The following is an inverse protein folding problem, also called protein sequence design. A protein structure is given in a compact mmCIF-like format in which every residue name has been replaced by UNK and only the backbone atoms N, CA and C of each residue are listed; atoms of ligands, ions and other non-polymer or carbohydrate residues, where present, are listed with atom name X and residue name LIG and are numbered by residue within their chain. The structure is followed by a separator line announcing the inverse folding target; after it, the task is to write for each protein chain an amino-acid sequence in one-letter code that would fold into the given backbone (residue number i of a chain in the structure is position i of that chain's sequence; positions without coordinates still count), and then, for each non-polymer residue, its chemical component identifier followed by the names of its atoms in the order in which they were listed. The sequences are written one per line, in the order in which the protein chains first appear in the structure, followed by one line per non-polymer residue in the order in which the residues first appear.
data_IF_570993276368
#
_entry.id   IF_570993276368
#
_cell.length_a   1.000
_cell.length_b   1.000
_cell.length_c   1.000
_cell.angle_alpha   90.00
_cell.angle_beta   90.00
_cell.angle_gamma   90.00
#
_symmetry.space_group_name_H-M   'P 1'
#
loop_
_entity.id
_entity.type
_entity.pdbx_description
1 polymer ?
#
# COMPACT_ATOMS: atom_id res chain seq x y z
N UNK A 1 -10.78 8.59 6.06
CA UNK A 1 -10.44 7.36 5.55
C UNK A 1 -8.78 7.52 5.24
N UNK A 2 -8.59 6.21 5.63
CA UNK A 2 -7.03 6.17 4.96
C UNK A 2 -6.61 4.81 4.05
N UNK A 3 -5.51 4.84 2.95
CA UNK A 3 -5.52 3.45 2.35
C UNK A 3 -6.62 1.98 2.76
N UNK A 4 -5.84 2.04 4.06
CA UNK A 4 -6.40 0.40 4.89
C UNK A 4 -7.94 0.65 4.60
N UNK A 5 -8.42 1.54 5.48
CA UNK A 5 -9.91 1.70 4.99
C UNK A 5 -10.49 1.20 3.80
N UNK A 6 -9.44 1.83 2.69
CA UNK A 6 -10.27 1.46 1.62
C UNK A 6 -9.85 0.01 0.87
N UNK A 7 -8.85 -0.61 1.13
CA UNK A 7 -8.39 -2.04 1.42
C UNK A 7 -9.74 -2.46 1.54
N UNK A 8 -9.23 -2.70 3.03
CA UNK A 8 -10.57 -2.79 3.72
C UNK A 8 -11.99 -3.23 3.51
N UNK A 9 -12.38 -2.18 2.81
CA UNK A 9 -13.99 -1.72 2.38
C UNK A 9 -14.47 -2.97 0.84
N UNK A 10 -13.13 -2.45 -0.03
CA UNK A 10 -13.10 -3.40 -0.93
C UNK A 10 -13.07 -5.23 -0.55
N UNK A 11 -12.12 -4.96 0.26
CA UNK A 11 -12.22 -7.00 0.91
C UNK A 11 -13.31 -7.19 1.17
N UNK A 12 -14.13 -6.83 2.04
CA UNK A 12 -14.97 -6.91 2.73
C UNK A 12 -16.48 -7.08 1.49
N UNK A 13 -16.40 -5.98 0.56
CA UNK A 13 -17.73 -6.17 -0.41
C UNK A 13 -17.03 -7.05 -1.45
N UNK A 14 -16.06 -7.72 -1.72
CA UNK A 14 -15.85 -8.92 -2.61
C UNK A 14 -15.22 -9.94 -1.69
N UNK A 15 -15.82 -10.32 -0.37
CA UNK A 15 -15.35 -11.31 0.19
C UNK A 15 -13.71 -11.86 0.77
N UNK A 16 -13.03 -10.85 0.30
CA UNK A 16 -11.93 -11.34 0.23
C UNK A 16 -10.99 -11.12 1.75
N UNK A 17 -10.34 -12.57 1.69
CA UNK A 17 -9.67 -12.63 2.60
C UNK A 17 -7.81 -11.55 2.82
N UNK A 18 -7.40 -11.22 3.22
CA UNK A 18 -5.90 -10.45 3.20
C UNK A 18 -5.02 -11.17 2.46
N UNK A 19 -4.80 -12.45 2.82
CA UNK A 19 -4.10 -13.13 1.74
C UNK A 19 -4.60 -13.43 0.39
N UNK A 20 -5.50 -13.43 0.41
CA UNK A 20 -5.93 -13.62 -1.26
C UNK A 20 -5.87 -11.90 -1.67
N UNK A 21 -6.04 -10.96 -0.87
CA UNK A 21 -5.85 -9.76 -1.49
C UNK A 21 -4.41 -9.27 -1.73
N UNK A 22 -3.75 -9.98 -0.79
CA UNK A 22 -1.82 -9.45 -1.04
C UNK A 22 -1.70 -10.32 -2.19
N UNK A 23 -2.28 -11.38 -2.52
CA UNK A 23 -1.73 -12.02 -3.52
C UNK A 23 -1.90 -11.11 -5.34
N UNK A 24 -2.89 -10.90 -5.08
CA UNK A 24 -4.03 -9.92 -6.44
C UNK A 24 -2.85 -8.76 -6.42
N UNK A 25 -2.52 -7.65 -5.11
CA UNK A 25 -1.57 -7.14 -4.87
C UNK A 25 -0.04 -6.95 -5.18
N UNK A 26 0.43 -8.54 -5.53
CA UNK A 26 1.71 -8.68 -5.26
C UNK A 26 2.47 -7.69 -3.99
N UNK A 27 1.83 -8.47 -2.98
CA UNK A 27 2.38 -7.29 -1.88
C UNK A 27 2.20 -8.98 -0.75
N UNK A 28 2.85 -8.59 0.53
CA UNK A 28 2.35 -10.01 1.63
C UNK A 28 1.34 -9.79 2.30
N UNK A 29 0.93 -10.61 2.89
CA UNK A 29 0.10 -10.33 4.16
C UNK A 29 0.02 -9.61 5.08
N UNK A 30 1.55 -9.04 5.83
CA UNK A 30 1.58 -8.46 6.77
C UNK A 30 1.88 -6.95 6.37
N UNK A 31 2.31 -6.61 4.88
CA UNK A 31 1.85 -5.65 4.30
C UNK A 31 0.34 -4.45 4.35
N UNK A 32 -0.45 -5.29 3.84
CA UNK A 32 -1.90 -5.62 3.78
C UNK A 32 -2.57 -5.41 5.46
N UNK A 33 -1.95 -6.36 6.50
CA UNK A 33 -2.16 -6.27 7.45
C UNK A 33 -2.14 -4.86 8.54
N UNK A 34 -0.26 -4.42 8.19
CA UNK A 34 -0.27 -3.06 8.48
C UNK A 34 -1.25 -2.02 8.09
N UNK A 35 -1.01 -1.99 6.72
CA UNK A 35 -1.99 -0.98 6.24
C UNK A 35 -3.52 -0.75 6.67
N UNK A 36 -4.29 -1.75 6.67
CA UNK A 36 -5.45 -2.29 6.87
C UNK A 36 -5.76 -1.19 8.91
N UNK A 37 -4.19 -1.45 9.32
CA UNK A 37 -4.39 -0.84 10.89
C UNK A 37 -5.17 0.40 11.23
N UNK A 38 -4.68 1.63 9.67
CA UNK A 38 -4.15 3.10 9.05
C UNK A 38 -3.86 3.67 10.32
N UNK A 39 -3.56 3.49 11.45
CA UNK A 39 -2.19 4.32 12.36
C UNK A 39 -1.83 3.21 12.24
N UNK A 40 0.13 4.18 12.93
CA UNK A 40 1.08 3.07 13.74
C UNK A 40 0.88 2.99 14.99
N UNK A 41 1.58 1.81 15.44
CA UNK A 41 1.44 1.20 16.60
C UNK A 41 1.80 2.26 17.95
N UNK A 42 0.55 2.85 18.99
CA UNK A 42 0.18 3.18 20.09
C UNK A 42 0.61 4.76 19.73
N UNK A 43 0.29 5.71 18.70
CA UNK A 43 0.51 6.92 18.03
C UNK A 43 -0.92 7.27 16.98
N UNK A 44 -1.16 8.03 16.62
CA UNK A 44 -1.86 9.00 15.86
C UNK A 44 -1.85 9.26 14.47
N UNK A 45 -0.02 8.43 14.09
CA UNK A 45 0.53 9.08 13.01
C UNK A 45 -0.05 7.82 12.05
N UNK A 46 -0.40 8.44 10.48
CA UNK A 46 -1.17 7.08 9.63
C UNK A 46 -0.06 6.25 9.32
N UNK A 47 -0.49 4.93 9.17
CA UNK A 47 0.65 4.41 8.73
C UNK A 47 1.25 4.61 7.23
N UNK A 48 2.52 4.79 6.82
CA UNK A 48 2.61 5.81 5.35
C UNK A 48 2.71 4.58 4.32
N UNK A 49 2.39 5.05 2.89
CA UNK A 49 2.61 3.78 1.59
C UNK A 49 2.95 4.32 1.04
N UNK A 50 4.10 3.05 0.06
CA UNK A 50 4.80 3.49 -0.35
C UNK A 50 3.98 3.31 -2.07
N UNK A 51 5.04 3.81 -2.51
CA UNK A 51 4.35 3.67 -4.95
C UNK A 51 3.99 2.77 -4.97
N UNK A 52 4.86 1.55 -4.54
CA UNK A 52 4.84 0.05 -4.73
C UNK A 52 3.39 -0.58 -4.43
N UNK A 53 3.19 0.15 -2.99
CA UNK A 53 1.89 -0.34 -2.41
C UNK A 53 0.54 0.27 -3.05
N UNK A 54 0.41 1.27 -3.56
CA UNK A 54 -0.12 2.23 -4.45
C UNK A 54 -0.30 1.08 -5.85
N UNK A 55 0.56 0.90 -6.01
CA UNK A 55 0.42 0.17 -7.77
C UNK A 55 0.17 -1.01 -7.52
N UNK A 56 0.39 -1.97 -6.52
CA UNK A 56 -0.27 -3.18 -5.67
C UNK A 56 -1.66 -3.19 -5.66
N UNK A 57 -2.39 -2.11 -4.90
CA UNK A 57 -3.39 -2.36 -4.64
C UNK A 57 -4.66 -1.39 -5.62
N UNK A 58 -3.91 -1.07 -6.37
CA UNK A 58 -4.42 -0.65 -7.40
C UNK A 58 -4.80 -1.61 -8.81
N UNK A 59 -3.85 -2.43 -8.90
CA UNK A 59 -3.70 -3.63 -10.09
C UNK A 59 -4.93 -4.63 -9.06
N UNK A 60 -5.03 -4.97 -7.65
CA UNK A 60 -5.55 -5.67 -7.14
C UNK A 60 -7.69 -5.48 -7.18
N UNK A 61 -7.38 -4.02 -7.05
CA UNK A 61 -8.97 -3.36 -7.04
C UNK A 61 -9.22 -3.27 -8.74
N UNK A 62 -8.74 -3.42 -9.69
CA UNK A 62 -8.66 -3.52 -10.92
C UNK A 62 -8.97 -1.63 -11.25
N UNK A 63 -8.58 -0.45 -10.78
CA UNK A 63 -8.88 0.89 -10.63
C UNK A 63 -7.37 1.49 -11.27
N UNK A 64 -7.32 2.61 -11.72
CA UNK A 64 -6.30 3.32 -12.41
C UNK A 64 -5.04 3.93 -10.94
N UNK A 65 -4.29 4.17 -11.04
CA UNK A 65 -3.39 4.43 -9.85
C UNK A 65 -3.82 5.82 -9.38
N UNK A 66 -4.07 6.87 -10.31
CA UNK A 66 -4.62 8.19 -9.87
C UNK A 66 -6.07 8.04 -9.08
N UNK A 67 -6.54 7.41 -9.16
CA UNK A 67 -8.03 7.14 -8.25
C UNK A 67 -7.39 6.63 -7.20
N UNK A 68 -6.64 5.29 -7.19
CA UNK A 68 -6.50 5.18 -5.91
C UNK A 68 -5.60 6.31 -4.90
N UNK A 69 -4.91 6.94 -6.08
CA UNK A 69 -4.68 7.84 -5.22
C UNK A 69 -4.68 9.43 -4.82
N UNK A 70 -6.22 9.37 -5.53
CA UNK A 70 -6.86 10.82 -5.35
C UNK A 70 -7.80 10.70 -3.99
N UNK A 71 -7.76 9.44 -3.12
CA UNK A 71 -8.35 8.79 -2.32
C UNK A 71 -7.51 9.02 -0.97
N UNK A 72 -5.94 8.98 -0.85
CA UNK A 72 -5.08 9.17 0.04
C UNK A 72 -5.40 10.52 0.64
N UNK A 73 -5.95 10.28 1.54
CA UNK A 73 -5.58 11.94 2.67
C UNK A 73 -4.08 12.39 2.58
N UNK A 74 -4.43 14.05 2.30
CA UNK A 74 -2.91 14.57 2.41
C UNK A 74 -2.19 14.31 3.96
N UNK A 75 -2.41 14.35 4.90
CA UNK A 75 -2.06 13.82 5.78
C UNK A 75 -1.63 12.36 6.11
N UNK A 76 -1.51 11.29 5.13
CA UNK A 76 -0.97 9.76 5.08
C UNK A 76 0.00 10.08 4.12
N UNK A 77 1.52 9.95 4.87
CA UNK A 77 2.66 10.19 3.76
C UNK A 77 2.83 9.18 2.62
N UNK A 78 2.94 9.53 1.58
CA UNK A 78 3.67 8.66 0.21
C UNK A 78 4.71 8.80 0.39
N UNK A 79 5.35 7.34 0.09
CA UNK A 79 6.65 7.16 0.50
C UNK A 79 7.37 6.61 -1.05
N UNK A 80 8.69 7.16 -1.81
CA UNK A 80 9.27 7.15 -2.51
C UNK A 80 11.05 6.54 -2.05
N UNK A 81 11.01 4.82 -2.72
CA UNK A 81 12.38 4.71 -2.23
C UNK A 81 12.90 4.93 -3.98
N UNK A 82 13.49 5.24 -3.32
CA UNK A 82 14.74 5.73 -4.31
C UNK A 82 15.72 4.75 -4.36
N UNK A 83 15.88 3.05 -4.79
CA UNK A 83 17.18 2.63 -4.62
C UNK A 83 17.89 3.03 -5.58
N UNK A 84 19.45 3.68 -5.11
CA UNK A 84 20.07 4.87 -6.08
C UNK A 84 21.17 3.41 -6.07
N UNK A 85 21.14 3.50 -7.66
CA UNK A 85 22.58 2.58 -8.33
C UNK A 85 23.62 2.34 -7.71
N UNK A 86 24.18 3.38 -7.01
CA UNK A 86 25.50 3.88 -7.12
C UNK A 86 26.16 2.42 -6.02
N UNK A 87 25.73 1.13 -5.86
CA UNK A 87 26.56 0.29 -5.14
C UNK A 87 27.08 -1.01 -5.89
N UNK A 88 26.73 -0.71 -7.37
CA UNK A 88 27.22 -1.87 -8.14
C UNK A 88 28.49 -1.00 -8.04
N UNK A 89 29.40 -2.71 -7.23
CA UNK A 89 31.06 -2.55 -7.06
C UNK A 89 31.52 -2.58 -8.88
N UNK A 90 31.94 -1.52 -9.07
CA UNK A 90 32.20 -1.12 -10.60
C UNK A 90 33.97 -2.28 -10.79
N UNK A 91 33.26 -2.96 -11.04
CA UNK A 91 34.75 -4.03 -11.45
C UNK A 91 35.30 -3.87 -12.68
N UNK A 92 36.70 -3.52 -12.14
CA UNK A 92 37.84 -3.73 -12.94
C UNK A 92 38.46 -4.95 -13.80
#
# INVERSE_FOLDING_TARGET
MYIGDIIKAFREEYQLSQETFAAKAGLTVSEINTLEQNFQDGSSTPVPVAIRQIKGIAQAMEQPMPVIMSQIPSDQQVVVNVVAESDQPHAK
#
